data_IF_169965207341
#
_entry.id   IF_169965207341
#
_cell.length_a   1.000
_cell.length_b   1.000
_cell.length_c   1.000
_cell.angle_alpha   90.00
_cell.angle_beta   90.00
_cell.angle_gamma   90.00
#
_symmetry.space_group_name_H-M   'P 1'
#
loop_
_entity.id
_entity.type
_entity.pdbx_description
1 polymer ?
#
# COMPACT_ATOMS: atom_id res chain seq x y z
N UNK A 1 -16.19 -0.99 -18.15
CA UNK A 1 -16.71 -0.43 -16.49
C UNK A 1 -15.18 -0.11 -16.14
N UNK A 2 -14.74 1.00 -15.83
CA UNK A 2 -13.73 1.56 -15.24
C UNK A 2 -12.76 0.70 -14.26
N UNK A 3 -11.87 -0.26 -13.96
CA UNK A 3 -11.59 -0.78 -12.39
C UNK A 3 -11.65 0.26 -11.39
N UNK A 4 -12.33 -0.63 -10.26
CA UNK A 4 -12.97 0.00 -9.22
C UNK A 4 -11.51 0.20 -7.98
N UNK A 5 -10.38 0.04 -8.49
CA UNK A 5 -9.05 0.28 -7.86
C UNK A 5 -9.18 -0.04 -6.55
N UNK A 6 -10.29 -1.05 -5.98
CA UNK A 6 -10.36 -1.51 -4.81
C UNK A 6 -10.21 -2.88 -5.11
N UNK A 7 -9.96 -3.72 -3.76
CA UNK A 7 -9.58 -4.95 -4.17
C UNK A 7 -11.44 -5.73 -3.40
N UNK A 8 -11.89 -6.57 -4.03
CA UNK A 8 -12.87 -7.32 -3.92
C UNK A 8 -12.94 -8.08 -3.12
N UNK A 9 -14.36 -8.07 -2.51
CA UNK A 9 -14.59 -8.96 -1.44
C UNK A 9 -13.69 -8.48 -0.01
N UNK A 10 -13.14 -9.68 0.46
CA UNK A 10 -12.73 -9.40 1.87
C UNK A 10 -10.69 -8.82 1.84
N UNK A 11 -11.10 -7.42 2.10
CA UNK A 11 -9.95 -6.58 2.07
C UNK A 11 -9.18 -6.42 2.70
N UNK A 12 -8.93 -7.73 3.73
CA UNK A 12 -8.20 -7.94 5.28
C UNK A 12 -6.69 -8.77 4.56
N UNK A 13 -5.67 -8.53 5.59
CA UNK A 13 -4.41 -8.64 5.10
C UNK A 13 -3.79 -9.31 6.19
N UNK A 14 -3.17 -10.72 6.54
CA UNK A 14 -1.88 -10.49 7.56
C UNK A 14 -0.89 -9.26 7.21
N UNK A 15 -0.44 -9.34 9.08
CA UNK A 15 0.91 -8.44 8.78
C UNK A 15 2.33 -8.95 7.93
N UNK A 16 2.33 -10.25 7.82
CA UNK A 16 2.88 -10.84 7.12
C UNK A 16 2.88 -10.70 5.79
N UNK A 17 2.01 -10.52 5.52
CA UNK A 17 1.61 -10.69 3.80
C UNK A 17 1.79 -9.12 3.12
N UNK A 18 1.59 -8.22 4.10
CA UNK A 18 2.48 -6.64 3.74
C UNK A 18 3.34 -6.28 3.93
N UNK A 19 4.48 -7.16 4.79
CA UNK A 19 5.86 -6.80 5.41
C UNK A 19 5.44 -6.00 6.52
N UNK A 20 4.72 -6.07 7.37
CA UNK A 20 4.61 -4.93 8.30
C UNK A 20 4.56 -5.80 9.78
N UNK A 21 4.91 -4.80 10.94
CA UNK A 21 4.41 -5.87 12.03
C UNK A 21 2.82 -5.42 12.56
N UNK A 22 2.74 -6.49 13.22
CA UNK A 22 1.17 -6.62 14.11
C UNK A 22 0.78 -5.70 14.79
N UNK A 23 1.58 -4.73 15.38
CA UNK A 23 1.41 -4.40 16.48
C UNK A 23 -0.32 -3.14 16.07
N UNK A 24 -0.85 -2.91 15.34
CA UNK A 24 -2.26 -2.08 14.91
C UNK A 24 -2.56 -3.50 14.63
N UNK A 25 -2.61 -4.10 14.11
CA UNK A 25 -3.96 -5.45 13.62
C UNK A 25 -4.22 -6.13 15.26
N UNK A 26 -3.50 -6.66 15.96
CA UNK A 26 -3.66 -7.24 17.10
C UNK A 26 -4.57 -6.78 18.44
N UNK A 27 -4.86 -5.03 17.58
CA UNK A 27 -5.77 -4.21 18.36
C UNK A 27 -7.25 -4.58 18.00
N UNK A 28 -7.13 -5.01 16.63
CA UNK A 28 -8.78 -5.19 15.78
C UNK A 28 -9.27 -6.77 16.04
N UNK A 29 -10.56 -7.02 15.99
CA UNK A 29 -10.94 -8.31 16.68
C UNK A 29 -10.55 -9.53 14.91
N UNK A 30 -9.93 -9.07 14.26
CA UNK A 30 -9.85 -9.68 12.94
C UNK A 30 -8.61 -10.12 12.60
N UNK A 31 -7.24 -8.81 13.75
CA UNK A 31 -5.97 -9.58 13.59
C UNK A 31 -4.96 -8.86 12.21
N UNK A 32 -6.28 -8.49 11.38
CA UNK A 32 -5.40 -8.07 10.16
C UNK A 32 -5.62 -6.32 9.69
N UNK A 33 -4.73 -6.10 8.67
CA UNK A 33 -4.76 -4.74 8.16
C UNK A 33 -5.65 -4.77 6.89
N UNK A 34 -6.62 -3.57 6.50
CA UNK A 34 -7.73 -3.36 5.36
C UNK A 34 -7.14 -2.82 4.34
N UNK A 35 -7.09 -3.41 2.93
CA UNK A 35 -6.66 -2.43 1.76
C UNK A 35 -7.26 -0.92 1.88
N UNK A 36 -6.13 0.06 1.62
CA UNK A 36 -6.55 1.29 1.43
C UNK A 36 -7.50 1.59 0.11
N UNK A 37 -8.12 2.24 -0.36
CA UNK A 37 -8.98 2.93 -1.80
C UNK A 37 -7.62 3.79 -2.46
N UNK A 38 -6.82 2.90 -3.86
CA UNK A 38 -6.11 4.06 -4.32
C UNK A 38 -6.39 4.96 -5.10
N UNK A 39 -7.91 5.20 -5.08
CA UNK A 39 -8.18 6.53 -6.02
C UNK A 39 -7.97 8.03 -4.78
N UNK A 40 -7.37 8.75 -5.55
CA UNK A 40 -6.84 9.75 -4.63
C UNK A 40 -5.47 10.18 -3.44
N UNK A 41 -4.70 8.54 -3.70
CA UNK A 41 -3.72 8.38 -2.95
C UNK A 41 -2.74 9.49 -2.66
N UNK A 42 -2.31 10.33 -3.49
CA UNK A 42 -1.61 11.66 -3.74
C UNK A 42 -2.33 12.83 -2.41
N UNK A 43 -3.65 12.87 -2.40
CA UNK A 43 -3.45 13.30 -1.03
C UNK A 43 -3.79 13.04 0.85
N UNK A 44 -3.19 12.11 0.87
CA UNK A 44 -2.80 11.34 1.84
C UNK A 44 -1.39 11.48 2.39
N UNK A 45 -0.32 11.68 1.57
CA UNK A 45 0.93 12.26 1.60
C UNK A 45 1.12 13.03 2.98
N UNK A 46 0.17 13.91 3.68
CA UNK A 46 0.48 14.42 4.69
C UNK A 46 0.30 13.75 5.90
N UNK A 47 1.51 13.61 6.96
CA UNK A 47 1.72 13.02 7.70
C UNK A 47 2.91 11.15 6.94
N UNK A 48 2.84 10.83 6.12
CA UNK A 48 3.12 9.95 5.31
C UNK A 48 1.72 9.05 5.29
N UNK A 49 2.71 7.63 4.05
CA UNK A 49 1.47 6.24 3.99
C UNK A 49 1.51 5.51 5.27
N UNK A 50 0.46 4.50 4.93
CA UNK A 50 0.01 4.05 6.25
C UNK A 50 -0.32 4.57 7.41
N UNK A 51 -1.48 4.07 8.08
CA UNK A 51 -2.01 4.41 9.03
C UNK A 51 -0.90 5.23 10.26
N UNK A 52 0.37 4.66 10.57
CA UNK A 52 1.40 5.40 11.29
C UNK A 52 2.68 6.13 10.69
N UNK A 53 2.45 6.56 9.44
CA UNK A 53 3.48 7.34 8.73
C UNK A 53 4.66 6.45 8.32
N UNK A 54 4.77 5.33 8.89
CA UNK A 54 5.88 4.93 8.28
C UNK A 54 6.58 4.57 7.04
N UNK A 55 6.05 4.89 5.76
CA UNK A 55 6.08 5.29 5.13
C UNK A 55 6.18 6.37 4.39
N UNK A 56 7.32 7.85 4.28
CA UNK A 56 7.57 9.05 4.30
C UNK A 56 6.88 9.71 2.70
N UNK A 57 7.07 8.82 1.44
CA UNK A 57 6.43 8.87 0.03
C UNK A 57 6.06 7.56 -0.19
N UNK A 58 5.47 7.94 -1.28
CA UNK A 58 4.72 6.64 -2.52
C UNK A 58 5.66 5.75 -2.72
N UNK A 59 7.02 6.31 -3.32
CA UNK A 59 8.32 5.53 -3.29
C UNK A 59 8.74 4.60 -2.20
N UNK A 60 8.83 5.43 -1.11
CA UNK A 60 8.79 4.13 -0.23
C UNK A 60 8.12 3.13 0.07
N UNK A 61 6.83 3.61 -0.18
CA UNK A 61 5.79 2.28 -0.10
C UNK A 61 6.36 1.75 -1.52
N UNK A 62 6.66 1.91 -2.28
CA UNK A 62 6.43 1.26 -3.86
C UNK A 62 7.95 -0.09 -3.51
N UNK A 63 8.85 0.43 -3.06
CA UNK A 63 10.24 0.28 -2.65
C UNK A 63 9.90 -1.04 -1.63
N UNK A 64 9.06 -0.65 -0.43
CA UNK A 64 8.42 -1.63 0.07
C UNK A 64 8.27 -3.08 -0.31
N UNK A 65 6.55 -3.23 -1.10
CA UNK A 65 6.58 -3.87 -1.64
C UNK A 65 7.08 -4.59 -3.04
N UNK A 66 8.37 -3.92 -3.38
CA UNK A 66 9.16 -4.56 -4.78
C UNK A 66 10.25 -5.50 -3.92
N UNK A 67 10.67 -5.30 -2.69
CA UNK A 67 11.08 -5.92 -2.14
C UNK A 67 10.31 -6.67 -1.25
N UNK A 68 9.78 -7.00 -0.47
CA UNK A 68 8.82 -8.10 0.12
C UNK A 68 8.13 -9.04 -0.98
N UNK A 69 7.60 -8.39 -2.13
CA UNK A 69 6.53 -9.46 -2.87
C UNK A 69 8.16 -10.18 -4.12
N UNK A 70 9.62 -9.92 -4.13
CA UNK A 70 11.06 -9.61 -4.66
C UNK A 70 10.41 -9.31 -6.17
N UNK A 71 9.22 -8.52 -6.55
CA UNK A 71 8.74 -8.10 -7.81
C UNK A 71 10.50 -7.76 -8.98
N UNK A 72 11.05 -7.21 -8.38
CA UNK A 72 12.32 -7.15 -9.11
C UNK A 72 12.11 -6.14 -10.12
N UNK A 73 11.15 -5.02 -9.75
CA UNK A 73 11.05 -3.87 -10.64
C UNK A 73 12.53 -2.90 -10.87
N UNK A 74 12.60 -2.60 -12.27
CA UNK A 74 13.42 -1.77 -12.19
C UNK A 74 13.12 -0.21 -12.00
N UNK A 75 14.32 0.72 -11.94
CA UNK A 75 14.05 1.88 -11.67
C UNK A 75 13.01 2.84 -12.86
N UNK A 76 12.89 2.16 -14.03
CA UNK A 76 12.14 3.11 -14.70
C UNK A 76 10.06 2.49 -14.50
N UNK A 77 10.26 0.96 -14.03
CA UNK A 77 8.83 0.18 -13.98
C UNK A 77 8.34 0.88 -12.59
N UNK A 78 9.17 1.47 -11.54
CA UNK A 78 8.75 2.18 -10.08
C UNK A 78 8.33 3.15 -11.10
N UNK A 79 8.91 4.16 -11.11
CA UNK A 79 8.62 5.16 -11.76
C UNK A 79 7.66 5.47 -12.64
N UNK A 80 7.05 4.69 -13.30
CA UNK A 80 6.11 4.25 -14.08
C UNK A 80 4.89 4.62 -13.15
N UNK A 81 4.97 3.14 -12.08
CA UNK A 81 3.94 3.01 -11.69
C UNK A 81 3.55 3.97 -10.89
N UNK A 82 4.71 4.96 -9.92
CA UNK A 82 4.27 6.03 -9.46
C UNK A 82 3.18 6.94 -10.19
N UNK A 83 4.07 7.48 -11.04
CA UNK A 83 2.58 8.09 -11.81
C UNK A 83 1.61 7.72 -12.16
N UNK A 84 1.38 6.23 -12.38
CA UNK A 84 0.35 5.53 -12.83
C UNK A 84 -0.15 5.72 -11.39
N UNK A 85 -0.19 5.49 -10.18
CA UNK A 85 -1.32 5.69 -8.50
C UNK A 85 -1.35 7.18 -8.72
N UNK A 86 -0.53 7.87 -9.25
CA UNK A 86 -0.91 9.03 -8.76
C UNK A 86 -2.07 9.65 -9.67
N UNK A 87 -2.41 8.70 -10.99
CA UNK A 87 -3.09 9.44 -11.74
C UNK A 87 -4.42 8.92 -11.25
N UNK A 88 -4.92 8.11 -10.06
CA UNK A 88 -6.20 7.59 -10.13
C UNK A 88 -7.47 8.16 -9.60
#
# INVERSE_FOLDING_TARGET
>A
MPPLFTEPGWALHKPEEIGIDDFQADRSPDKQYRTTALRGLFTRQKGGFYHDGRFPTLEAVVNHYDEHLKLKLTPEQKRELIEYLKSL
#
